data_IF_240513139364
#
_entry.id   IF_240513139364
#
_cell.length_a   1.000
_cell.length_b   1.000
_cell.length_c   1.000
_cell.angle_alpha   90.00
_cell.angle_beta   90.00
_cell.angle_gamma   90.00
#
_symmetry.space_group_name_H-M   'P 1'
#
loop_
_entity.id
_entity.type
_entity.pdbx_description
1 polymer ?
#
# COMPACT_ATOMS: atom_id res chain seq x y z
N UNK A 1 3.97 -1.55 -11.58
CA UNK A 1 3.98 -0.74 -12.54
C UNK A 1 2.78 0.32 -12.56
N UNK A 2 1.81 -0.36 -12.78
CA UNK A 2 0.65 0.60 -13.00
C UNK A 2 0.64 1.78 -11.91
N UNK A 3 0.62 2.11 -10.83
CA UNK A 3 0.24 2.71 -10.05
C UNK A 3 1.62 3.85 -9.60
N UNK A 4 2.68 3.28 -9.97
CA UNK A 4 4.30 3.99 -10.24
C UNK A 4 4.33 4.73 -11.11
N UNK A 5 3.58 4.29 -12.31
CA UNK A 5 4.12 5.09 -13.37
C UNK A 5 3.36 6.47 -13.33
N UNK A 6 2.54 6.54 -13.06
CA UNK A 6 1.58 8.02 -13.08
C UNK A 6 2.28 8.76 -12.31
N UNK A 7 2.14 8.12 -10.99
CA UNK A 7 3.24 9.35 -9.50
C UNK A 7 4.57 9.57 -10.16
N UNK A 8 5.33 8.66 -10.67
CA UNK A 8 6.47 9.41 -11.06
C UNK A 8 6.15 10.07 -12.42
N UNK A 9 5.65 9.96 -13.14
CA UNK A 9 5.26 10.17 -14.58
C UNK A 9 4.63 12.33 -14.01
N UNK A 10 4.33 12.67 -12.93
CA UNK A 10 3.63 13.23 -12.26
C UNK A 10 4.58 13.89 -11.75
N UNK A 11 5.30 12.95 -10.88
CA UNK A 11 6.53 14.44 -10.01
C UNK A 11 7.81 14.47 -11.19
N UNK A 12 8.08 14.23 -12.42
CA UNK A 12 9.04 14.02 -12.75
C UNK A 12 8.18 15.93 -14.15
N UNK A 13 7.40 15.70 -14.06
CA UNK A 13 6.76 17.25 -14.62
C UNK A 13 6.97 18.67 -13.84
N UNK A 14 6.53 18.42 -12.20
CA UNK A 14 6.69 19.61 -11.46
C UNK A 14 8.11 19.89 -11.39
N UNK A 15 9.23 18.85 -11.74
CA UNK A 15 11.39 19.23 -11.26
C UNK A 15 11.39 20.87 -12.73
N UNK A 16 10.45 20.89 -13.51
CA UNK A 16 10.88 21.75 -14.39
C UNK A 16 10.14 23.35 -14.36
N UNK A 17 9.03 22.90 -13.41
CA UNK A 17 8.45 24.16 -12.60
C UNK A 17 7.80 25.46 -13.87
N UNK A 18 7.30 24.92 -14.63
CA UNK A 18 6.33 25.03 -16.02
C UNK A 18 5.08 25.05 -15.73
N UNK A 19 4.37 25.82 -15.18
CA UNK A 19 2.73 26.05 -14.29
C UNK A 19 2.09 25.44 -15.33
N UNK A 20 1.45 25.49 -16.81
CA UNK A 20 0.55 24.98 -17.02
C UNK A 20 0.64 23.57 -17.36
N UNK A 21 2.24 23.16 -17.75
CA UNK A 21 2.41 21.53 -17.64
C UNK A 21 2.39 20.90 -16.26
N UNK A 22 2.02 21.24 -15.10
CA UNK A 22 1.87 21.30 -14.14
C UNK A 22 0.70 20.80 -13.78
N UNK A 23 0.18 21.83 -13.94
CA UNK A 23 -1.62 21.73 -14.13
C UNK A 23 -1.65 20.74 -15.18
N UNK A 24 -1.28 20.08 -16.26
CA UNK A 24 -2.21 19.20 -17.23
C UNK A 24 -1.66 18.31 -16.54
N UNK A 25 -0.34 17.37 -15.71
CA UNK A 25 0.09 16.63 -15.29
C UNK A 25 -1.02 16.29 -13.77
N UNK A 26 -1.21 17.51 -13.33
CA UNK A 26 -1.89 17.28 -11.92
C UNK A 26 -3.45 16.82 -12.69
N UNK A 27 -3.85 17.14 -13.62
CA UNK A 27 -5.40 17.11 -13.87
C UNK A 27 -5.17 15.36 -14.44
N UNK A 28 -4.34 15.36 -15.43
CA UNK A 28 -4.16 13.58 -15.33
C UNK A 28 -3.88 12.88 -14.47
N UNK A 29 -3.18 13.41 -13.50
CA UNK A 29 -2.82 12.25 -12.73
C UNK A 29 -4.14 11.92 -11.92
N UNK A 30 -4.73 13.01 -11.30
CA UNK A 30 -6.46 12.91 -10.79
C UNK A 30 -6.98 11.90 -11.48
N UNK A 31 -7.20 12.23 -13.01
CA UNK A 31 -8.51 12.00 -13.78
C UNK A 31 -8.27 10.20 -13.81
N UNK A 32 -6.97 10.07 -14.24
CA UNK A 32 -6.18 8.08 -13.99
C UNK A 32 -6.50 7.67 -12.52
N UNK A 33 -6.20 8.35 -11.23
CA UNK A 33 -6.50 8.04 -9.92
C UNK A 33 -8.11 7.11 -10.00
N UNK A 34 -9.27 7.96 -10.38
CA UNK A 34 -10.33 8.50 -10.70
C UNK A 34 -10.48 7.24 -11.51
N UNK A 35 -10.25 7.05 -12.05
CA UNK A 35 -10.74 5.79 -13.53
C UNK A 35 -9.82 4.34 -13.40
N UNK A 36 -8.77 4.65 -13.01
CA UNK A 36 -7.85 2.78 -12.80
C UNK A 36 -7.11 2.91 -11.31
N UNK A 37 -6.28 3.89 -11.61
CA UNK A 37 -5.15 3.11 -10.77
C UNK A 37 -5.36 3.24 -8.63
N UNK A 38 -6.66 4.60 -8.75
CA UNK A 38 -7.08 4.40 -7.18
C UNK A 38 -7.47 2.72 -6.63
N UNK A 39 -8.66 3.04 -7.48
CA UNK A 39 -9.39 1.19 -7.25
C UNK A 39 -7.88 0.15 -7.22
N UNK A 40 -6.82 0.27 -8.27
CA UNK A 40 -5.65 -0.89 -8.09
C UNK A 40 -5.20 -0.44 -6.57
N UNK A 41 -4.80 0.66 -6.07
CA UNK A 41 -4.36 0.82 -4.84
C UNK A 41 -5.12 -0.02 -3.72
N UNK A 42 -6.35 0.47 -4.06
CA UNK A 42 -6.90 -0.16 -2.13
C UNK A 42 -6.92 -1.56 -2.20
N UNK A 43 -6.94 -2.33 -3.77
CA UNK A 43 -6.75 -3.66 -3.99
C UNK A 43 -5.85 -4.09 -3.74
N UNK A 44 -4.86 -3.58 -3.44
CA UNK A 44 -3.32 -4.40 -3.17
C UNK A 44 -3.30 -3.91 -1.78
N UNK A 45 -4.07 -3.25 -0.84
CA UNK A 45 -3.91 -2.44 0.38
C UNK A 45 -4.10 -3.78 0.95
N UNK A 46 -5.48 -4.37 0.99
CA UNK A 46 -6.02 -5.45 1.63
C UNK A 46 -5.22 -6.63 1.95
N UNK A 47 -4.64 -6.81 0.56
CA UNK A 47 -3.64 -8.50 0.45
C UNK A 47 -2.34 -8.14 1.31
N UNK A 48 -1.66 -6.92 1.24
CA UNK A 48 -0.97 -6.58 1.32
C UNK A 48 -0.57 -6.39 3.11
N UNK A 49 -1.46 -5.96 3.55
CA UNK A 49 -2.07 -5.44 4.87
C UNK A 49 -2.47 -7.25 5.90
N UNK A 50 -3.18 -7.95 4.81
CA UNK A 50 -3.18 -9.45 5.06
C UNK A 50 -1.85 -10.39 5.60
N UNK A 51 -0.92 -10.26 4.70
CA UNK A 51 0.46 -10.55 4.44
C UNK A 51 0.83 -9.86 5.42
N UNK A 52 1.24 -8.93 5.63
CA UNK A 52 2.67 -8.06 6.55
C UNK A 52 1.84 -8.94 8.10
N UNK A 53 0.40 -8.74 8.80
CA UNK A 53 -0.24 -9.20 9.49
C UNK A 53 -0.12 -10.84 9.79
N UNK A 54 -0.23 -10.94 9.02
CA UNK A 54 -0.82 -12.60 9.27
C UNK A 54 0.37 -13.50 9.80
N UNK A 55 1.86 -13.04 9.48
CA UNK A 55 2.52 -13.62 10.72
C UNK A 55 2.75 -12.89 12.10
N UNK A 56 2.41 -11.77 12.26
CA UNK A 56 1.92 -11.51 13.70
C UNK A 56 1.09 -12.50 14.42
N UNK A 57 0.39 -12.68 13.96
CA UNK A 57 -0.74 -13.78 14.12
C UNK A 57 -0.36 -15.54 14.50
N UNK A 58 0.61 -15.88 13.62
CA UNK A 58 1.74 -16.98 13.62
C UNK A 58 1.95 -16.83 14.89
N UNK A 59 3.23 -15.68 15.16
CA UNK A 59 4.11 -15.63 16.42
C UNK A 59 3.28 -15.20 17.40
N UNK A 60 2.38 -14.77 17.31
CA UNK A 60 1.15 -14.53 18.92
C UNK A 60 0.27 -15.66 19.20
N UNK A 61 0.21 -16.46 17.66
CA UNK A 61 0.03 -17.96 18.54
C UNK A 61 0.57 -19.06 19.36
N UNK A 62 2.03 -19.10 18.50
CA UNK A 62 3.25 -19.29 19.11
C UNK A 62 3.43 -19.27 20.61
N UNK A 63 3.35 -17.82 20.77
CA UNK A 63 3.70 -17.18 22.27
C UNK A 63 2.31 -17.55 23.09
N UNK A 64 1.36 -17.68 22.58
CA UNK A 64 -0.65 -18.18 23.53
C UNK A 64 -0.03 -19.95 24.30
N UNK A 65 0.33 -20.60 22.86
CA UNK A 65 0.74 -22.28 23.23
C UNK A 65 2.01 -22.24 24.41
N UNK A 66 3.02 -21.30 24.19
CA UNK A 66 4.20 -21.75 24.91
C UNK A 66 4.04 -21.09 26.64
N UNK A 67 2.82 -20.12 27.11
CA UNK A 67 2.77 -19.96 28.00
C UNK A 67 0.99 -20.71 28.82
N UNK A 68 1.34 -21.59 27.97
CA UNK A 68 -0.19 -23.00 28.05
C UNK A 68 0.50 -24.15 29.01
N UNK A 69 1.94 -24.79 28.66
CA UNK A 69 2.66 -25.60 28.87
C UNK A 69 2.90 -25.63 30.41
N UNK A 70 3.42 -24.42 31.23
CA UNK A 70 3.75 -24.57 32.55
C UNK A 70 2.78 -24.82 33.68
N UNK A 71 1.62 -24.78 32.84
CA UNK A 71 0.56 -25.10 33.62
C UNK A 71 -0.01 -26.72 33.30
N UNK A 72 0.97 -27.79 32.85
CA UNK A 72 0.13 -29.19 32.20
C UNK A 72 0.90 -30.16 33.50
N UNK A 73 1.73 -29.69 34.20
CA UNK A 73 2.48 -30.60 35.17
C UNK A 73 1.76 -30.24 36.62
N UNK A 74 1.26 -29.20 37.10
CA UNK A 74 0.47 -29.11 38.29
C UNK A 74 -0.93 -30.07 38.72
#
# INVERSE_FOLDING_TARGET
>A
ADIYQDIRNFVSVYQYNLTAQMNDALNRCVGNFRSYWGQKLVNVMRPLHALYYRDNQFWDRENEEELNLDNLWD
#
